data_IF_800067042656
#
_entry.id   IF_800067042656
#
_cell.length_a   1.000
_cell.length_b   1.000
_cell.length_c   1.000
_cell.angle_alpha   90.00
_cell.angle_beta   90.00
_cell.angle_gamma   90.00
#
_symmetry.space_group_name_H-M   'P 1'
#
loop_
_entity.id
_entity.type
_entity.pdbx_description
1 polymer ?
#
# COMPACT_ATOMS: atom_id res chain seq x y z
N UNK A 1 -8.65 28.14 -16.73
CA UNK A 1 -8.01 27.92 -15.28
C UNK A 1 -9.36 27.85 -14.55
N UNK A 2 -9.73 26.54 -14.82
CA UNK A 2 -10.99 26.05 -13.85
C UNK A 2 -11.02 26.39 -12.17
N UNK A 3 -12.33 27.17 -12.23
CA UNK A 3 -12.69 27.60 -10.69
C UNK A 3 -12.98 26.60 -10.27
N UNK A 4 -12.18 26.02 -8.92
CA UNK A 4 -12.47 25.49 -8.12
C UNK A 4 -13.43 25.78 -7.41
N UNK A 5 -14.27 25.20 -6.68
CA UNK A 5 -15.65 25.91 -6.27
C UNK A 5 -15.67 24.99 -4.49
N UNK A 6 -14.19 23.93 -4.45
CA UNK A 6 -13.93 23.22 -3.02
C UNK A 6 -12.83 23.78 -2.56
N UNK A 7 -12.37 23.11 -1.19
CA UNK A 7 -11.27 23.61 -0.52
C UNK A 7 -10.82 22.05 -0.69
N UNK A 8 -9.25 22.16 -0.37
CA UNK A 8 -8.83 20.45 -0.53
C UNK A 8 -7.86 20.74 1.15
N UNK A 9 -8.14 19.88 1.97
CA UNK A 9 -7.94 19.46 3.32
C UNK A 9 -6.50 18.65 3.53
N UNK A 10 -5.84 19.13 4.13
CA UNK A 10 -4.78 18.09 5.11
C UNK A 10 -5.41 17.16 5.70
N UNK A 11 -4.68 16.13 6.11
CA UNK A 11 -5.40 15.30 7.33
C UNK A 11 -5.24 15.91 8.58
N UNK A 12 -4.56 16.53 8.78
CA UNK A 12 -5.05 17.77 9.88
C UNK A 12 -6.05 18.37 10.22
N UNK A 13 -6.21 18.90 9.27
CA UNK A 13 -7.37 19.64 9.05
C UNK A 13 -8.70 19.40 9.03
N UNK A 14 -8.88 18.13 8.18
CA UNK A 14 -9.62 17.13 8.43
C UNK A 14 -10.22 17.00 9.56
N UNK A 15 -9.06 16.13 10.38
CA UNK A 15 -9.26 15.72 11.85
C UNK A 15 -9.79 17.05 12.94
N UNK A 16 -9.33 17.92 12.78
CA UNK A 16 -10.12 19.47 13.14
C UNK A 16 -11.67 19.37 12.58
N UNK A 17 -11.78 19.43 11.15
CA UNK A 17 -13.67 19.42 10.88
C UNK A 17 -14.17 18.92 11.39
N UNK A 18 -13.82 17.48 11.36
CA UNK A 18 -14.43 16.06 11.98
C UNK A 18 -14.65 16.18 13.77
N UNK A 19 -13.71 16.66 14.07
CA UNK A 19 -14.11 16.98 15.36
C UNK A 19 -15.07 18.02 16.04
N UNK A 20 -15.70 18.61 15.21
CA UNK A 20 -16.80 19.46 15.17
C UNK A 20 -17.87 18.63 14.97
N UNK A 21 -18.33 17.69 14.91
CA UNK A 21 -19.38 16.93 14.61
C UNK A 21 -20.32 17.27 13.30
N UNK A 22 -20.43 18.20 12.92
CA UNK A 22 -20.92 19.45 12.08
C UNK A 22 -20.58 18.64 10.64
N UNK A 23 -19.81 18.02 10.42
CA UNK A 23 -19.53 17.53 9.06
C UNK A 23 -20.13 16.38 9.09
N UNK A 24 -20.93 16.55 7.24
CA UNK A 24 -21.64 15.20 6.82
C UNK A 24 -19.92 15.09 5.69
N UNK A 25 -19.47 13.97 6.00
CA UNK A 25 -18.68 12.77 6.00
C UNK A 25 -18.80 11.81 4.59
N UNK A 26 -18.81 11.67 3.30
CA UNK A 26 -18.82 10.98 2.32
C UNK A 26 -17.08 9.99 2.25
N UNK A 27 -17.77 8.87 2.03
CA UNK A 27 -16.66 8.08 1.14
C UNK A 27 -16.86 7.39 -0.32
N UNK A 28 -16.18 7.79 -0.95
CA UNK A 28 -16.28 7.01 -2.32
C UNK A 28 -15.55 6.23 -3.14
N UNK A 29 -14.74 5.62 -2.14
CA UNK A 29 -13.95 4.35 -2.21
C UNK A 29 -14.66 3.04 -2.11
N UNK A 30 -14.75 1.99 -2.86
CA UNK A 30 -15.48 0.79 -2.94
C UNK A 30 -15.70 0.35 -1.88
N UNK A 31 -17.06 -0.43 -1.97
CA UNK A 31 -17.83 -0.94 -0.41
C UNK A 31 -17.06 -1.87 0.38
N UNK A 32 -16.41 -2.85 -0.24
CA UNK A 32 -15.36 -3.62 0.65
C UNK A 32 -14.60 -2.82 1.41
N UNK A 33 -13.41 -1.81 0.76
CA UNK A 33 -12.84 -0.98 1.65
C UNK A 33 -13.48 -0.10 2.54
N UNK A 34 -14.89 0.48 2.55
CA UNK A 34 -15.47 1.07 3.42
C UNK A 34 -15.65 0.08 4.52
N UNK A 35 -15.80 -1.12 4.31
CA UNK A 35 -16.71 -2.17 5.30
C UNK A 35 -15.54 -2.44 6.07
N UNK A 36 -14.19 -2.14 5.96
CA UNK A 36 -13.30 -2.78 6.40
C UNK A 36 -13.03 -1.50 7.13
N UNK A 37 -12.62 -0.29 7.14
CA UNK A 37 -12.41 0.68 7.48
C UNK A 37 -12.90 2.34 7.27
N UNK A 38 -13.31 3.19 8.04
CA UNK A 38 -13.40 4.48 7.22
C UNK A 38 -13.54 5.61 8.15
N UNK A 39 -13.57 6.64 7.70
CA UNK A 39 -13.73 8.06 8.58
C UNK A 39 -14.42 7.78 9.63
N UNK A 40 -14.79 8.44 10.88
CA UNK A 40 -15.21 8.31 11.40
C UNK A 40 -17.07 8.99 11.26
N UNK A 41 -18.01 8.46 11.66
CA UNK A 41 -19.22 9.12 10.65
C UNK A 41 -19.46 9.22 9.22
N UNK A 42 -19.09 8.22 8.40
CA UNK A 42 -18.87 8.38 7.09
C UNK A 42 -19.60 7.45 6.22
N UNK A 43 -20.27 8.22 5.48
CA UNK A 43 -21.60 7.30 4.51
C UNK A 43 -20.85 6.73 3.40
N UNK A 44 -20.88 5.86 3.00
CA UNK A 44 -20.69 5.06 1.83
C UNK A 44 -21.37 6.08 0.82
N UNK A 45 -20.65 6.25 -0.38
CA UNK A 45 -21.09 7.35 -1.51
C UNK A 45 -21.01 6.64 -2.74
N UNK A 46 -21.62 5.77 -3.40
CA UNK A 46 -21.38 5.22 -5.02
C UNK A 46 -22.94 5.75 -6.11
N UNK A 47 -22.14 5.54 -7.19
CA UNK A 47 -23.30 6.55 -8.66
C UNK A 47 -24.61 6.07 -8.11
N UNK A 48 -25.50 5.14 -7.29
CA UNK A 48 -26.55 5.17 -7.19
C UNK A 48 -27.24 5.76 -5.73
N UNK A 49 -26.39 6.71 -4.86
CA UNK A 49 -26.49 7.43 -3.61
C UNK A 49 -26.18 9.08 -3.44
N UNK A 50 -25.78 8.95 -5.07
CA UNK A 50 -25.62 10.68 -5.12
C UNK A 50 -26.70 11.50 -5.09
N UNK A 51 -28.03 11.39 -5.81
CA UNK A 51 -29.02 12.32 -5.62
C UNK A 51 -30.08 12.14 -4.28
N UNK A 52 -29.68 10.56 -3.41
CA UNK A 52 -29.95 11.21 -1.94
C UNK A 52 -28.99 11.88 -1.13
N UNK A 53 -27.13 11.65 -1.67
CA UNK A 53 -26.56 12.75 -0.84
C UNK A 53 -26.81 14.05 -1.06
N UNK A 54 -26.99 14.19 -2.22
CA UNK A 54 -27.36 15.77 -2.38
C UNK A 54 -28.56 16.65 -1.82
N UNK A 55 -29.78 15.66 -1.73
CA UNK A 55 -31.07 15.99 -1.34
C UNK A 55 -30.92 16.01 0.05
N UNK A 56 -29.68 15.19 0.89
CA UNK A 56 -30.56 14.55 1.93
C UNK A 56 -29.34 15.78 2.84
N UNK A 57 -28.43 16.45 2.24
CA UNK A 57 -27.69 17.29 3.30
C UNK A 57 -28.30 18.91 3.09
N UNK A 58 -27.95 19.11 4.04
CA UNK A 58 -28.46 20.42 3.54
C UNK A 58 -27.16 21.50 3.26
N UNK A 59 -27.51 22.28 2.68
CA UNK A 59 -26.75 23.31 1.79
C UNK A 59 -25.50 24.10 2.39
N UNK A 60 -25.55 24.43 3.86
CA UNK A 60 -24.73 25.34 4.48
C UNK A 60 -23.98 24.26 5.45
N UNK A 61 -24.45 22.81 5.33
CA UNK A 61 -23.49 22.07 6.50
C UNK A 61 -22.07 21.62 5.64
N UNK A 62 -20.47 21.41 6.24
CA UNK A 62 -19.81 21.08 5.96
C UNK A 62 -20.11 19.98 5.37
N UNK A 63 -19.23 19.63 3.77
CA UNK A 63 -19.27 18.48 3.77
C UNK A 63 -17.64 18.00 3.38
N UNK A 64 -17.55 16.79 3.79
CA UNK A 64 -16.10 15.95 3.43
C UNK A 64 -16.21 14.87 2.73
N UNK A 65 -15.58 14.73 1.50
CA UNK A 65 -15.32 13.67 0.68
C UNK A 65 -14.05 13.29 0.40
N UNK A 66 -13.82 12.05 0.43
CA UNK A 66 -12.49 11.30 0.58
C UNK A 66 -12.47 10.12 -0.58
N UNK A 67 -11.52 9.63 -1.50
CA UNK A 67 -10.95 8.11 -1.58
C UNK A 67 -9.99 7.92 -1.50
N UNK A 68 -9.49 7.00 -2.17
CA UNK A 68 -8.46 6.07 -1.65
C UNK A 68 -7.37 7.08 -1.51
N UNK A 69 -6.79 7.94 -2.84
CA UNK A 69 -5.74 8.89 -2.65
C UNK A 69 -6.04 10.22 -3.09
N UNK A 70 -7.19 10.58 -3.26
CA UNK A 70 -7.75 11.93 -2.70
C UNK A 70 -8.30 13.05 -4.53
N UNK A 71 -8.28 11.89 -5.54
CA UNK A 71 -8.48 11.82 -6.98
C UNK A 71 -9.50 12.17 -7.22
N UNK A 72 -10.33 10.85 -6.93
CA UNK A 72 -11.80 10.62 -7.70
C UNK A 72 -12.50 11.94 -6.86
N UNK A 73 -12.52 11.81 -5.60
CA UNK A 73 -13.10 12.56 -4.12
C UNK A 73 -13.02 14.30 -4.74
N UNK A 74 -12.70 15.13 -5.66
CA UNK A 74 -12.36 16.10 -6.90
C UNK A 74 -13.44 16.09 -8.01
N UNK A 75 -13.76 15.30 -8.36
CA UNK A 75 -15.04 15.29 -9.28
C UNK A 75 -16.46 15.11 -8.28
N UNK A 76 -16.60 14.25 -7.57
CA UNK A 76 -17.62 14.80 -6.44
C UNK A 76 -17.44 15.98 -5.42
N UNK A 77 -16.53 16.22 -5.07
CA UNK A 77 -16.11 17.40 -4.13
C UNK A 77 -16.91 18.64 -5.33
N UNK A 78 -16.17 18.66 -6.25
CA UNK A 78 -16.77 19.70 -7.21
C UNK A 78 -17.96 19.52 -7.78
N UNK A 79 -18.80 18.34 -7.92
CA UNK A 79 -20.58 18.40 -7.92
C UNK A 79 -20.83 18.40 -7.07
N UNK A 80 -20.66 18.50 -5.67
CA UNK A 80 -21.42 19.42 -4.74
C UNK A 80 -20.94 20.71 -4.75
N UNK A 81 -20.17 21.24 -4.74
CA UNK A 81 -20.15 22.94 -5.08
C UNK A 81 -20.93 23.31 -6.42
N UNK A 82 -21.07 22.25 -7.53
CA UNK A 82 -21.99 22.94 -8.20
C UNK A 82 -23.90 22.97 -8.05
N UNK A 83 -23.91 22.04 -7.55
CA UNK A 83 -25.47 21.91 -6.85
C UNK A 83 -25.31 23.08 -5.86
N UNK A 84 -24.58 24.45 -4.99
CA UNK A 84 -24.93 25.20 -4.22
C UNK A 84 -24.41 24.45 -2.83
N UNK A 85 -23.89 23.13 -2.48
CA UNK A 85 -22.79 23.86 -1.49
C UNK A 85 -21.53 24.77 -1.23
N UNK A 86 -22.03 25.33 0.02
CA UNK A 86 -20.80 26.59 0.15
C UNK A 86 -19.72 26.12 1.18
N UNK A 87 -19.76 24.90 1.93
CA UNK A 87 -18.67 24.26 2.61
C UNK A 87 -17.77 22.71 1.97
N UNK A 88 -17.68 22.86 1.01
CA UNK A 88 -17.43 21.43 0.31
C UNK A 88 -15.75 21.30 0.50
N UNK A 89 -14.82 19.88 1.05
CA UNK A 89 -13.91 20.13 1.10
C UNK A 89 -13.61 18.57 0.52
N UNK A 90 -12.40 18.08 -0.26
CA UNK A 90 -11.49 16.97 -0.29
C UNK A 90 -10.51 16.50 0.18
N UNK A 91 -10.47 15.45 0.97
CA UNK A 91 -9.45 15.07 1.91
C UNK A 91 -8.02 14.85 0.95
N UNK A 92 -7.12 15.87 0.98
CA UNK A 92 -5.73 15.86 0.26
C UNK A 92 -5.14 14.43 0.55
N UNK A 93 -4.73 13.31 -0.61
CA UNK A 93 -4.26 12.10 -0.11
C UNK A 93 -4.89 11.13 0.37
N UNK A 94 -6.49 11.20 0.23
CA UNK A 94 -7.47 10.27 0.11
C UNK A 94 -6.90 9.76 1.80
N UNK A 95 -7.99 8.48 1.90
CA UNK A 95 -7.78 7.46 3.10
C UNK A 95 -6.35 6.84 3.70
N UNK A 96 -5.23 7.03 2.74
CA UNK A 96 -4.55 6.40 3.14
C UNK A 96 -3.40 7.64 3.83
N UNK A 97 -3.96 9.02 2.95
CA UNK A 97 -2.90 10.20 3.99
C UNK A 97 -3.79 10.45 5.94
N UNK A 98 -4.60 10.12 5.52
CA UNK A 98 -5.40 10.00 6.90
C UNK A 98 -4.67 8.80 7.58
N UNK A 99 -4.87 7.55 7.34
CA UNK A 99 -4.49 6.93 7.77
C UNK A 99 -3.15 6.69 8.73
N UNK A 100 -1.78 7.30 7.81
CA UNK A 100 -0.71 7.66 7.77
C UNK A 100 -0.76 8.89 8.93
N UNK A 101 -1.66 9.71 8.94
CA UNK A 101 -1.64 11.06 9.90
C UNK A 101 -1.97 10.24 11.28
N UNK A 102 -2.76 9.96 11.41
CA UNK A 102 -3.75 8.69 12.76
C UNK A 102 -2.58 7.67 12.78
N UNK A 103 -1.95 7.04 12.41
CA UNK A 103 -0.93 6.33 13.04
C UNK A 103 0.37 7.23 13.36
N UNK A 104 0.81 8.68 13.24
CA UNK A 104 2.03 9.56 13.56
C UNK A 104 1.35 9.61 14.54
N UNK A 105 -0.41 10.37 14.60
CA UNK A 105 -0.67 11.01 16.04
C UNK A 105 -0.58 9.51 17.22
N UNK A 106 -0.78 8.36 16.99
CA UNK A 106 -0.47 7.72 18.38
C UNK A 106 0.31 7.68 18.67
N UNK A 107 1.70 7.19 17.69
CA UNK A 107 2.82 7.61 17.79
C UNK A 107 3.80 8.43 18.79
N UNK A 108 3.32 9.82 19.07
CA UNK A 108 3.46 11.08 19.54
C UNK A 108 2.99 11.10 20.77
N UNK A 109 1.31 9.97 21.17
CA UNK A 109 0.87 10.45 22.24
C UNK A 109 1.93 9.35 22.95
N UNK A 110 2.15 7.71 22.97
CA UNK A 110 2.82 7.14 23.88
C UNK A 110 4.58 7.43 23.42
N UNK A 111 4.77 8.52 24.44
CA UNK A 111 6.50 8.54 24.79
C UNK A 111 7.14 7.79 24.51
N UNK A 112 8.07 8.01 23.25
CA UNK A 112 8.68 6.89 22.07
C UNK A 112 9.63 6.63 23.85
N UNK A 113 9.68 5.50 24.58
CA UNK A 113 10.76 4.96 25.20
C UNK A 113 11.94 5.25 24.06
N UNK A 114 13.06 5.55 24.96
CA UNK A 114 14.13 5.70 23.95
C UNK A 114 14.80 4.80 23.62
N UNK A 115 14.27 4.67 22.28
CA UNK A 115 14.70 2.92 21.55
C UNK A 115 16.18 2.75 22.04
N UNK A 116 16.88 1.76 22.12
CA UNK A 116 18.15 1.68 22.28
C UNK A 116 18.50 2.21 21.01
N UNK A 117 20.00 2.41 20.95
CA UNK A 117 20.30 3.22 19.49
C UNK A 117 21.24 2.29 18.69
N UNK A 118 20.37 2.39 17.51
CA UNK A 118 20.80 1.19 16.88
C UNK A 118 22.12 1.05 16.62
N UNK A 119 22.16 -0.17 16.50
CA UNK A 119 23.85 -0.24 15.71
C UNK A 119 24.61 0.02 15.00
N UNK A 120 26.11 0.13 15.59
CA UNK A 120 26.51 1.84 15.02
C UNK A 120 26.94 1.36 13.24
N UNK A 121 27.26 0.56 13.17
CA UNK A 121 27.37 -0.47 11.83
C UNK A 121 25.52 -0.03 11.25
N UNK A 122 24.49 -0.60 11.38
CA UNK A 122 23.45 -0.26 11.10
C UNK A 122 23.57 1.33 10.97
N UNK A 123 23.64 1.90 11.66
CA UNK A 123 23.24 3.70 11.75
C UNK A 123 24.53 4.33 10.95
N UNK A 124 25.42 3.89 10.43
CA UNK A 124 26.73 4.29 10.10
C UNK A 124 26.34 4.04 8.39
N UNK A 125 25.37 2.92 8.04
CA UNK A 125 25.28 2.15 6.73
C UNK A 125 23.36 2.79 6.54
N UNK A 126 22.86 3.42 7.25
CA UNK A 126 21.59 4.47 7.24
C UNK A 126 22.22 5.88 6.53
N UNK A 127 23.10 6.07 6.95
CA UNK A 127 24.15 7.72 6.40
C UNK A 127 24.44 7.48 5.26
N UNK A 128 25.47 6.40 5.00
CA UNK A 128 25.71 6.38 3.91
C UNK A 128 24.94 5.96 2.73
N UNK A 129 23.41 5.33 2.69
CA UNK A 129 22.74 5.36 1.60
C UNK A 129 21.91 6.61 1.52
N UNK A 130 21.80 7.50 2.62
CA UNK A 130 21.56 9.05 2.53
C UNK A 130 19.99 8.86 3.27
N UNK A 131 20.03 8.37 4.24
CA UNK A 131 18.82 8.45 5.36
C UNK A 131 19.34 8.78 6.98
N UNK A 132 18.42 8.99 7.86
CA UNK A 132 18.91 9.96 9.19
C UNK A 132 19.38 8.62 9.94
N UNK A 133 19.94 8.21 10.47
CA UNK A 133 20.90 7.29 11.49
C UNK A 133 20.12 6.32 11.90
N UNK A 134 18.73 7.29 12.77
CA UNK A 134 17.58 6.70 14.00
C UNK A 134 16.10 6.26 12.96
N UNK A 135 15.86 6.29 11.70
CA UNK A 135 14.87 6.26 11.53
C UNK A 135 14.72 5.29 10.44
N UNK A 136 14.46 4.08 10.18
CA UNK A 136 14.07 2.88 9.72
C UNK A 136 12.91 3.02 8.76
N UNK A 137 11.90 3.99 8.95
CA UNK A 137 11.01 4.50 7.68
C UNK A 137 11.20 5.70 6.89
N UNK A 138 12.46 6.18 7.21
CA UNK A 138 12.91 7.15 6.42
C UNK A 138 12.64 7.45 4.63
N UNK A 139 12.30 7.92 4.12
CA UNK A 139 11.80 8.01 2.45
C UNK A 139 12.76 8.53 1.85
N UNK A 140 13.45 7.97 0.85
CA UNK A 140 14.28 9.13 -0.37
C UNK A 140 12.96 9.77 -1.11
N UNK A 141 13.04 10.47 -2.25
CA UNK A 141 12.45 11.11 -2.85
C UNK A 141 11.17 9.99 -3.99
N UNK A 142 11.84 8.72 -3.89
CA UNK A 142 10.96 8.03 -4.90
C UNK A 142 9.94 7.45 -3.72
N UNK A 143 10.24 7.44 -2.24
CA UNK A 143 9.71 6.52 -1.43
C UNK A 143 10.29 5.37 -1.18
N UNK A 144 11.35 5.29 -1.50
CA UNK A 144 12.53 4.18 -0.91
C UNK A 144 12.93 4.10 0.42
N UNK A 145 12.91 3.31 1.23
CA UNK A 145 12.77 2.99 2.70
C UNK A 145 14.43 2.47 2.21
N UNK A 146 14.44 2.19 3.70
CA UNK A 146 15.91 1.19 4.23
C UNK A 146 16.24 0.03 3.89
N UNK A 147 14.43 -0.54 4.19
CA UNK A 147 14.21 -1.87 4.22
C UNK A 147 14.30 -2.41 3.00
N UNK A 148 13.59 -1.36 1.78
CA UNK A 148 13.40 -1.66 0.29
C UNK A 148 14.78 -1.75 -0.34
N UNK A 149 15.77 -0.56 0.12
CA UNK A 149 16.75 -0.28 -0.59
C UNK A 149 17.79 -1.81 -0.49
N UNK A 150 17.95 -2.00 0.97
CA UNK A 150 18.82 -3.12 1.55
C UNK A 150 17.98 -4.79 0.40
N UNK A 151 16.80 -4.50 0.84
CA UNK A 151 16.19 -5.89 -0.44
C UNK A 151 16.42 -5.74 -2.19
N UNK A 152 16.32 -4.74 -2.74
CA UNK A 152 16.99 -4.33 -3.84
C UNK A 152 18.14 -4.24 -3.98
N UNK A 153 18.95 -4.81 -3.40
CA UNK A 153 20.66 -4.80 -3.16
C UNK A 153 21.07 -5.78 -3.18
N UNK A 154 20.25 -6.99 -2.39
CA UNK A 154 20.28 -8.47 -1.93
C UNK A 154 21.09 -8.24 -1.14
N UNK A 155 20.86 -7.19 -0.09
CA UNK A 155 22.16 -6.99 1.32
C UNK A 155 21.64 -8.28 2.41
N UNK A 156 21.35 -9.72 2.43
CA UNK A 156 20.83 -10.08 3.21
C UNK A 156 21.04 -9.89 4.97
N UNK A 157 22.24 -9.36 5.39
CA UNK A 157 22.47 -9.42 6.64
C UNK A 157 21.72 -7.59 6.77
N UNK A 158 21.94 -6.73 6.02
CA UNK A 158 21.15 -5.65 6.54
C UNK A 158 19.96 -5.87 6.22
N UNK A 159 19.29 -5.96 5.89
CA UNK A 159 17.94 -7.18 5.98
C UNK A 159 17.13 -7.79 6.81
N UNK A 160 18.20 -8.39 7.44
CA UNK A 160 18.12 -8.84 8.73
C UNK A 160 18.09 -8.13 9.84
N UNK A 161 18.85 -7.38 10.33
CA UNK A 161 19.33 -6.09 10.88
C UNK A 161 18.34 -5.18 10.90
N UNK A 162 17.49 -5.07 9.46
CA UNK A 162 16.55 -3.86 9.86
C UNK A 162 15.37 -4.18 10.31
N UNK A 163 14.96 -5.76 9.81
CA UNK A 163 13.38 -6.20 10.43
C UNK A 163 13.76 -6.59 11.98
N UNK A 164 15.08 -7.25 12.28
CA UNK A 164 15.29 -7.31 13.84
C UNK A 164 14.98 -6.40 14.75
N UNK A 165 15.48 -4.58 13.88
CA UNK A 165 14.97 -3.43 14.50
C UNK A 165 13.63 -2.93 14.20
N UNK A 166 12.68 -3.31 13.68
CA UNK A 166 11.60 -3.38 13.29
C UNK A 166 11.00 -2.40 12.64
N UNK A 167 12.39 -1.96 11.08
CA UNK A 167 11.73 -1.40 10.15
C UNK A 167 10.74 -2.17 9.15
N UNK A 168 9.22 -0.90 9.18
CA UNK A 168 8.04 -1.64 8.41
C UNK A 168 8.31 -2.56 7.27
N UNK A 169 7.74 -3.96 7.04
CA UNK A 169 7.90 -4.88 6.15
C UNK A 169 6.81 -4.14 4.87
N UNK A 170 5.75 -3.27 5.28
CA UNK A 170 4.57 -3.21 4.00
C UNK A 170 4.25 -1.55 3.96
N UNK A 171 5.60 -1.17 3.39
CA UNK A 171 6.22 0.22 3.17
C UNK A 171 5.63 -0.13 1.96
N UNK A 172 5.37 1.06 0.94
CA UNK A 172 5.36 1.36 -0.23
C UNK A 172 6.38 2.67 -0.97
N UNK A 173 6.65 2.44 -1.92
CA UNK A 173 7.54 3.48 -2.60
C UNK A 173 7.11 3.95 -3.69
N UNK A 174 7.22 4.79 -4.20
CA UNK A 174 6.39 5.50 -5.50
C UNK A 174 5.85 4.81 -6.39
N UNK A 175 6.33 3.60 -6.80
CA UNK A 175 5.57 2.76 -7.84
C UNK A 175 4.59 1.26 -6.87
N UNK A 176 4.32 1.47 -5.52
CA UNK A 176 3.81 1.10 -5.13
C UNK A 176 4.50 -0.83 -4.44
N UNK A 177 5.82 -0.44 -4.80
CA UNK A 177 6.53 -1.87 -4.36
C UNK A 177 6.88 -1.39 -2.64
N UNK A 178 6.98 -2.95 -2.18
CA UNK A 178 7.09 -3.53 -0.97
C UNK A 178 9.10 -3.35 -1.21
N UNK A 179 9.17 -3.56 0.43
CA UNK A 179 10.71 -4.28 0.46
C UNK A 179 10.79 -6.23 -0.21
N UNK A 180 9.45 -6.63 0.10
CA UNK A 180 9.59 -8.05 -0.55
C UNK A 180 9.81 -7.55 -2.43
N UNK A 181 8.52 -6.44 -2.84
CA UNK A 181 9.21 -6.75 -3.92
C UNK A 181 10.04 -6.40 -4.79
N UNK A 182 10.95 -5.06 -3.92
CA UNK A 182 11.92 -4.94 -4.42
C UNK A 182 13.17 -6.31 -4.59
N UNK A 183 13.53 -7.30 -3.21
CA UNK A 183 13.77 -8.22 -2.96
C UNK A 183 13.72 -9.22 -4.53
N UNK A 184 12.74 -9.30 -5.54
CA UNK A 184 12.71 -10.22 -6.30
C UNK A 184 13.43 -9.82 -7.52
N UNK A 185 14.54 -8.80 -7.55
CA UNK A 185 14.75 -7.90 -8.34
C UNK A 185 16.73 -8.70 -8.04
N UNK A 186 16.74 -8.90 -6.35
CA UNK A 186 18.05 -9.64 -6.55
C UNK A 186 18.02 -11.08 -6.84
N UNK A 187 19.51 -11.80 -6.89
CA UNK A 187 19.52 -12.77 -7.30
C UNK A 187 19.65 -13.60 -5.73
N UNK A 188 19.63 -12.68 -4.71
CA UNK A 188 20.00 -13.31 -3.45
C UNK A 188 18.37 -13.85 -2.51
N UNK A 189 18.70 -15.45 -2.52
CA UNK A 189 17.66 -16.04 -2.19
C UNK A 189 17.38 -15.80 -1.04
N UNK A 190 18.42 -15.53 0.25
CA UNK A 190 18.41 -15.38 1.76
C UNK A 190 17.45 -13.84 1.93
N UNK A 191 17.82 -12.91 1.15
CA UNK A 191 17.23 -11.56 1.62
C UNK A 191 15.72 -12.08 1.27
N UNK A 192 14.88 -12.75 0.09
CA UNK A 192 13.74 -12.93 0.01
C UNK A 192 12.89 -14.00 1.54
N UNK A 193 13.54 -14.75 1.75
CA UNK A 193 13.09 -15.82 2.91
C UNK A 193 13.36 -15.22 4.09
N UNK A 194 14.32 -14.16 4.28
CA UNK A 194 14.04 -13.39 6.01
C UNK A 194 12.70 -12.31 5.60
N UNK A 195 12.40 -11.58 4.82
CA UNK A 195 11.54 -10.82 4.53
C UNK A 195 10.30 -12.12 4.44
N UNK A 196 9.89 -12.95 3.73
CA UNK A 196 8.87 -14.21 4.06
C UNK A 196 8.94 -14.13 5.29
N UNK A 197 9.99 -14.92 5.68
CA UNK A 197 9.97 -15.04 7.76
C UNK A 197 9.45 -14.33 8.62
N UNK A 198 10.17 -13.04 8.25
CA UNK A 198 9.13 -11.97 8.82
C UNK A 198 7.94 -11.63 8.77
N UNK A 199 7.26 -12.27 8.01
CA UNK A 199 6.13 -11.70 7.45
C UNK A 199 5.78 -11.07 6.76
N UNK A 200 6.25 -10.31 5.81
CA UNK A 200 6.54 -9.55 4.62
C UNK A 200 5.04 -10.52 3.80
N UNK A 201 3.99 -9.63 3.24
CA UNK A 201 3.21 -10.16 2.36
C UNK A 201 3.68 -10.09 0.61
N UNK A 202 3.49 -11.98 0.25
CA UNK A 202 3.93 -11.97 -0.77
C UNK A 202 2.98 -11.39 -2.07
N UNK A 203 1.46 -11.36 -2.21
CA UNK A 203 0.50 -11.06 -2.75
C UNK A 203 0.37 -9.53 -2.95
N UNK A 204 1.31 -8.94 -2.30
CA UNK A 204 1.06 -7.05 -2.48
C UNK A 204 1.35 -7.01 -4.06
N UNK A 205 0.22 -6.36 -4.24
CA UNK A 205 0.51 -5.77 -5.42
C UNK A 205 0.64 -4.25 -5.81
N UNK A 206 1.74 -4.16 -6.66
CA UNK A 206 2.24 -2.97 -7.18
C UNK A 206 1.18 -1.84 -7.61
N UNK A 207 1.65 -0.90 -8.05
CA UNK A 207 0.71 0.47 -8.61
C UNK A 207 0.06 -0.10 -10.06
N UNK A 208 0.92 -1.00 -10.75
CA UNK A 208 0.66 -1.90 -12.04
C UNK A 208 -0.19 -3.64 -11.87
N UNK A 209 -0.32 -3.47 -10.86
CA UNK A 209 -1.23 -4.98 -10.24
C UNK A 209 -0.48 -6.09 -10.47
N UNK A 210 1.11 -5.53 -10.75
CA UNK A 210 2.09 -6.56 -10.37
C UNK A 210 2.37 -7.32 -9.19
N UNK A 211 2.24 -8.69 -8.91
CA UNK A 211 2.74 -9.34 -7.47
C UNK A 211 4.21 -9.74 -8.16
N UNK A 212 5.14 -9.53 -6.92
CA UNK A 212 6.48 -9.81 -6.63
C UNK A 212 6.78 -11.41 -7.72
N UNK A 213 5.64 -12.47 -7.65
CA UNK A 213 5.74 -13.85 -8.51
C UNK A 213 5.83 -13.51 -9.90
N UNK A 214 4.50 -12.64 -10.29
CA UNK A 214 4.69 -12.27 -11.43
C UNK A 214 5.97 -11.69 -12.44
N UNK A 215 6.37 -10.78 -11.23
CA UNK A 215 7.30 -10.40 -12.20
C UNK A 215 9.07 -11.60 -12.10
N UNK A 216 9.00 -12.48 -10.73
CA UNK A 216 9.68 -13.42 -10.87
C UNK A 216 9.64 -14.55 -12.26
N UNK A 217 8.41 -14.54 -12.48
CA UNK A 217 7.85 -15.53 -13.32
C UNK A 217 8.23 -15.23 -15.05
N UNK A 218 7.89 -13.50 -15.07
CA UNK A 218 8.51 -12.92 -16.18
C UNK A 218 9.84 -12.97 -16.38
N UNK A 219 10.80 -13.01 -15.38
CA UNK A 219 12.32 -12.78 -15.42
C UNK A 219 12.43 -14.02 -15.34
N UNK A 220 12.23 -15.03 -15.55
CA UNK A 220 12.29 -16.25 -15.22
C UNK A 220 13.16 -17.16 -14.41
N UNK A 221 13.09 -16.33 -13.11
CA UNK A 221 13.90 -16.70 -11.54
C UNK A 221 13.20 -18.18 -11.21
N UNK A 222 13.43 -18.93 -11.66
CA UNK A 222 12.64 -19.85 -11.14
C UNK A 222 12.76 -19.91 -9.48
N UNK A 223 14.03 -19.93 -9.20
CA UNK A 223 14.36 -20.25 -7.18
C UNK A 223 13.44 -19.05 -6.77
N UNK A 224 12.95 -17.60 -7.41
CA UNK A 224 12.44 -17.39 -6.36
C UNK A 224 10.94 -17.44 -6.60
N UNK A 225 10.32 -17.78 -8.24
CA UNK A 225 8.78 -18.32 -8.17
C UNK A 225 8.67 -19.68 -7.21
N UNK A 226 9.82 -20.37 -6.82
CA UNK A 226 9.53 -21.82 -5.94
C UNK A 226 9.44 -20.79 -4.36
N UNK A 227 10.47 -20.03 -3.80
CA UNK A 227 10.44 -19.52 -2.90
C UNK A 227 9.13 -18.55 -2.60
N UNK A 228 8.25 -18.10 -3.34
CA UNK A 228 7.40 -17.40 -3.20
C UNK A 228 5.85 -18.44 -3.45
N UNK A 229 5.99 -18.97 -4.36
CA UNK A 229 5.03 -20.41 -4.10
C UNK A 229 5.30 -21.13 -2.72
N UNK A 230 6.18 -21.42 -1.98
CA UNK A 230 6.37 -22.26 -0.85
C UNK A 230 5.81 -21.52 -0.14
N UNK A 231 6.07 -19.77 0.65
CA UNK A 231 5.61 -19.05 1.37
C UNK A 231 3.98 -18.75 1.26
N UNK A 232 3.55 -19.48 0.35
CA UNK A 232 1.89 -19.63 0.02
C UNK A 232 0.79 -18.52 -1.08
N UNK A 233 1.97 -17.43 -1.57
CA UNK A 233 1.88 -16.64 -2.59
C UNK A 233 0.99 -17.02 -4.06
N UNK A 234 -0.46 -16.35 -3.85
CA UNK A 234 -1.41 -16.59 -4.94
C UNK A 234 -1.18 -16.71 -5.82
N UNK A 235 -0.92 -17.77 -7.15
CA UNK A 235 -0.20 -17.66 -8.50
C UNK A 235 -1.47 -17.27 -8.96
N UNK A 236 -2.86 -17.68 -8.67
CA UNK A 236 -3.96 -17.06 -9.27
C UNK A 236 -4.19 -15.33 -9.59
N UNK A 237 -3.80 -14.47 -8.82
CA UNK A 237 -3.93 -13.17 -8.80
C UNK A 237 -3.68 -12.71 -10.07
N UNK A 238 -4.42 -11.50 -10.97
CA UNK A 238 -4.31 -11.28 -11.83
C UNK A 238 -3.57 -9.61 -11.89
N UNK A 239 -3.04 -8.96 -13.17
CA UNK A 239 -2.50 -7.46 -13.41
C UNK A 239 -3.69 -7.12 -13.65
N UNK A 240 -3.07 -5.68 -13.65
CA UNK A 240 -4.14 -4.86 -14.57
C UNK A 240 -4.59 -5.41 -16.38
N UNK A 241 -3.67 -6.03 -16.70
CA UNK A 241 -3.46 -6.38 -17.87
C UNK A 241 -4.27 -7.51 -18.25
N UNK A 242 -5.28 -8.26 -16.68
CA UNK A 242 -5.43 -9.80 -16.50
C UNK A 242 -4.81 -10.86 -17.01
N UNK A 243 -3.15 -10.54 -17.12
CA UNK A 243 -2.41 -11.67 -17.19
C UNK A 243 -2.09 -12.15 -15.68
N UNK A 244 -1.55 -13.64 -15.33
CA UNK A 244 -1.70 -14.38 -14.25
C UNK A 244 0.29 -14.07 -14.41
N UNK A 245 0.59 -14.50 -13.26
CA UNK A 245 2.11 -15.45 -12.74
C UNK A 245 2.07 -16.53 -13.66
N UNK A 246 1.89 -17.30 -14.72
CA UNK A 246 1.81 -18.28 -15.41
C UNK A 246 1.45 -17.73 -16.39
N UNK A 247 0.80 -16.99 -17.07
CA UNK A 247 0.94 -16.52 -18.50
C UNK A 247 1.63 -15.74 -18.20
N UNK A 248 2.61 -15.10 -17.79
CA UNK A 248 4.15 -14.19 -17.58
C UNK A 248 5.10 -15.09 -17.88
N UNK A 249 4.95 -16.28 -17.27
CA UNK A 249 6.25 -17.48 -17.35
C UNK A 249 7.09 -17.58 -18.68
N UNK A 250 8.38 -17.19 -18.05
CA UNK A 250 9.16 -16.95 -19.67
C UNK A 250 10.17 -18.19 -19.54
N UNK A 251 10.46 -18.81 -19.05
CA UNK A 251 11.21 -20.19 -18.78
C UNK A 251 9.94 -21.20 -18.49
N UNK A 252 10.63 -22.71 -19.04
CA UNK A 252 10.27 -23.94 -18.91
C UNK A 252 9.89 -24.18 -17.42
N UNK A 253 11.13 -24.21 -16.80
CA UNK A 253 10.70 -24.06 -14.96
C UNK A 253 10.01 -23.24 -14.58
N UNK A 254 9.90 -21.73 -14.89
CA UNK A 254 9.08 -21.17 -14.33
C UNK A 254 7.33 -21.68 -14.53
N UNK A 255 7.20 -21.94 -15.98
CA UNK A 255 5.90 -22.80 -15.87
C UNK A 255 5.67 -23.70 -15.36
N UNK A 256 6.44 -24.68 -15.12
CA UNK A 256 6.31 -25.86 -14.19
C UNK A 256 5.89 -25.51 -13.28
N UNK A 257 6.58 -24.84 -12.26
CA UNK A 257 6.40 -24.55 -10.79
C UNK A 257 4.88 -23.34 -10.90
N UNK A 258 4.13 -22.89 -11.84
CA UNK A 258 3.46 -22.26 -11.53
C UNK A 258 2.32 -23.01 -12.47
N UNK A 259 2.28 -24.58 -13.04
CA UNK A 259 1.15 -24.92 -13.37
C UNK A 259 0.30 -25.93 -12.32
N UNK A 260 -0.91 -25.60 -11.86
CA UNK A 260 -1.75 -26.60 -11.15
C UNK A 260 -1.28 -28.03 -11.18
N UNK A 261 -0.24 -28.78 -10.11
CA UNK A 261 -0.57 -29.51 -10.24
C UNK A 261 -0.89 -30.48 -10.97
N UNK A 262 -0.63 -31.51 -12.03
CA UNK A 262 -1.45 -32.75 -13.11
C UNK A 262 -1.64 -33.45 -11.80
N UNK A 263 -2.53 -33.97 -11.19
CA UNK A 263 -2.36 -35.20 -10.42
C UNK A 263 -1.98 -36.25 -11.06
N UNK A 264 -0.91 -36.81 -9.85
CA UNK A 264 0.04 -37.77 -10.63
C UNK A 264 -1.84 -38.92 -10.90
N UNK A 265 -1.67 -39.33 -12.22
CA UNK A 265 -2.37 -40.10 -12.66
C UNK A 265 -1.75 -41.66 -11.57
N UNK A 266 -2.58 -41.84 -10.50
CA UNK A 266 -2.14 -43.44 -10.57
C UNK A 266 -2.44 -44.03 -11.54
N UNK A 267 -1.12 -45.58 -11.50
CA UNK A 267 -0.90 -46.08 -12.61
C UNK A 267 -2.47 -47.16 -12.64
N UNK A 268 -3.24 -47.02 -13.84
CA UNK A 268 -4.57 -47.55 -13.80
C UNK A 268 -4.20 -48.92 -13.34
N UNK A 269 -4.65 -49.90 -12.55
CA UNK A 269 -4.87 -51.06 -12.59
C UNK A 269 -5.55 -51.50 -13.57
N UNK A 270 -5.08 -52.23 -14.40
CA UNK A 270 -5.78 -53.06 -15.40
C UNK A 270 -5.13 -54.76 -15.13
#
# INVERSE_FOLDING_TARGET
>A
MSDRHYTRLSPAEAETLLATGLASVFDVREKPFFAQDHLPGARHLDDAGMDAALLGTPRRQPVLIYCHHGNASRAVAQAFADFGFTQVSDLAGGWEAWRAHRAAGIQAVRGVAPREPLPAVLADWLQAEGYPADDLDARLANGTTPLMRAARLGLADRVADLVIAGAPLESRNADGNTALWLACFSDDADTLDILLNAGASPDNLNDNGATCLMYAASAGKAGVVQALLAAGADASLRSLDDFTALDMASTEACLNLLRPGRGRRAPGTA
#
